data_IF_065714966992
#
_entry.id   IF_065714966992
#
_cell.length_a   1.000
_cell.length_b   1.000
_cell.length_c   1.000
_cell.angle_alpha   90.00
_cell.angle_beta   90.00
_cell.angle_gamma   90.00
#
_symmetry.space_group_name_H-M   'P 1'
#
loop_
_entity.id
_entity.type
_entity.pdbx_description
1 polymer ?
#
# COMPACT_ATOMS: atom_id res chain seq x y z
N UNK A 1 16.10 10.56 -12.41
CA UNK A 1 15.27 9.75 -11.82
C UNK A 1 15.40 9.53 -10.44
N UNK A 2 14.87 9.72 -9.20
CA UNK A 2 14.96 8.93 -8.08
C UNK A 2 15.03 7.14 -7.96
N UNK A 3 16.15 6.77 -7.61
CA UNK A 3 16.05 5.04 -7.48
C UNK A 3 14.48 4.91 -6.87
N UNK A 4 14.12 5.43 -6.01
CA UNK A 4 12.71 5.08 -4.96
C UNK A 4 11.71 5.42 -5.82
N UNK A 5 11.49 6.40 -6.81
CA UNK A 5 10.18 6.29 -7.56
C UNK A 5 10.12 5.39 -8.38
N UNK A 6 11.36 4.82 -9.22
CA UNK A 6 11.41 3.99 -10.11
C UNK A 6 11.07 2.66 -9.53
N UNK A 7 11.53 2.14 -8.27
CA UNK A 7 11.03 1.27 -7.57
C UNK A 7 9.83 1.03 -7.14
N UNK A 8 8.87 1.92 -6.72
CA UNK A 8 7.62 2.22 -6.51
C UNK A 8 6.82 1.83 -7.59
N UNK A 9 7.31 2.48 -8.99
CA UNK A 9 6.31 2.33 -10.33
C UNK A 9 6.44 1.04 -11.01
N UNK A 10 7.72 0.14 -10.65
CA UNK A 10 7.73 -1.44 -10.65
C UNK A 10 6.89 -2.01 -9.75
N UNK A 11 6.55 -1.64 -9.02
CA UNK A 11 5.84 -2.72 -7.87
C UNK A 11 4.24 -2.19 -7.80
N UNK A 12 4.04 -0.73 -8.45
CA UNK A 12 3.10 -0.51 -8.93
C UNK A 12 2.47 -1.40 -10.16
N UNK A 13 3.05 -2.14 -11.45
CA UNK A 13 3.12 -2.61 -12.26
C UNK A 13 3.08 -3.91 -11.83
N UNK A 14 3.92 -4.55 -11.28
CA UNK A 14 3.41 -5.83 -10.23
C UNK A 14 2.51 -6.42 -9.28
N UNK A 15 1.63 -5.04 -8.89
CA UNK A 15 0.30 -5.23 -8.46
C UNK A 15 -0.92 -5.20 -9.63
N UNK A 16 -0.45 -4.42 -10.32
CA UNK A 16 -1.49 -4.66 -11.19
C UNK A 16 -1.87 -6.02 -11.85
N UNK A 17 -0.43 -6.71 -12.21
CA UNK A 17 -0.34 -8.06 -13.07
C UNK A 17 -0.86 -8.66 -11.96
N UNK A 18 -0.60 -8.89 -11.01
CA UNK A 18 -1.31 -9.84 -9.98
C UNK A 18 -2.34 -9.83 -9.31
N UNK A 19 -3.19 -8.33 -9.64
CA UNK A 19 -4.57 -8.46 -9.31
C UNK A 19 -5.43 -8.42 -10.32
N UNK A 20 -4.86 -8.51 -11.76
CA UNK A 20 -5.49 -8.88 -12.86
C UNK A 20 -5.93 -10.48 -12.94
N UNK A 21 -4.59 -11.02 -12.63
CA UNK A 21 -4.58 -12.92 -12.39
C UNK A 21 -5.30 -13.30 -11.72
N UNK A 22 -5.47 -12.78 -10.42
CA UNK A 22 -6.62 -13.24 -9.24
C UNK A 22 -7.98 -12.84 -9.85
N UNK A 23 -7.63 -11.91 -10.12
CA UNK A 23 -9.58 -11.97 -11.01
C UNK A 23 -9.45 -12.92 -11.79
N UNK A 24 -8.97 -13.21 -12.72
CA UNK A 24 -9.40 -14.11 -13.55
C UNK A 24 -9.51 -15.91 -13.02
N UNK A 25 -8.74 -15.64 -12.04
CA UNK A 25 -9.19 -16.94 -11.32
C UNK A 25 -10.05 -17.45 -10.47
N UNK A 26 -10.04 -16.01 -9.64
CA UNK A 26 -11.96 -15.87 -9.46
C UNK A 26 -13.11 -16.13 -10.24
N UNK A 27 -12.81 -15.18 -11.66
CA UNK A 27 -13.70 -15.87 -12.16
C UNK A 27 -14.30 -16.56 -13.09
N UNK A 28 -13.03 -17.96 -12.90
CA UNK A 28 -12.87 -18.80 -13.46
C UNK A 28 -13.48 -19.98 -12.34
N UNK A 29 -13.39 -19.62 -10.90
CA UNK A 29 -14.13 -20.53 -9.83
C UNK A 29 -15.72 -20.31 -9.84
N UNK A 30 -15.89 -19.20 -9.85
CA UNK A 30 -17.49 -18.88 -10.27
C UNK A 30 -18.27 -19.57 -11.05
N UNK A 31 -17.29 -19.95 -12.28
CA UNK A 31 -17.82 -21.06 -13.97
C UNK A 31 -17.68 -22.34 -13.31
N UNK A 32 -16.92 -22.19 -12.54
CA UNK A 32 -16.78 -23.74 -11.84
C UNK A 32 -18.18 -24.49 -11.46
N UNK A 33 -18.28 -25.45 -11.78
CA UNK A 33 -20.01 -26.00 -11.15
C UNK A 33 -20.96 -26.04 -12.71
N UNK A 34 -20.63 -24.94 -13.65
CA UNK A 34 -21.61 -24.90 -14.76
C UNK A 34 -21.09 -26.65 -16.07
N UNK A 35 -19.81 -26.94 -15.61
CA UNK A 35 -19.20 -28.04 -16.67
C UNK A 35 -19.68 -29.38 -16.12
N UNK A 36 -19.11 -30.44 -16.54
CA UNK A 36 -19.79 -31.83 -16.27
C UNK A 36 -18.53 -32.46 -15.67
N UNK A 37 -18.11 -32.54 -13.90
CA UNK A 37 -17.76 -33.43 -13.44
C UNK A 37 -16.69 -34.20 -13.13
N UNK A 38 -15.75 -34.47 -12.21
CA UNK A 38 -14.75 -34.77 -11.46
C UNK A 38 -12.87 -33.98 -11.92
N UNK A 39 -12.08 -33.50 -12.95
CA UNK A 39 -11.52 -32.73 -12.96
C UNK A 39 -11.78 -31.18 -12.49
N UNK A 40 -13.56 -30.93 -12.78
CA UNK A 40 -13.48 -30.00 -11.88
C UNK A 40 -13.67 -29.10 -10.08
N UNK A 41 -13.37 -30.52 -9.91
CA UNK A 41 -13.02 -30.47 -7.95
C UNK A 41 -11.53 -30.33 -7.68
N UNK A 42 -10.56 -31.08 -8.90
CA UNK A 42 -9.17 -30.34 -8.68
C UNK A 42 -8.74 -29.59 -9.24
N UNK A 43 -9.55 -28.81 -10.41
CA UNK A 43 -9.41 -27.42 -11.02
C UNK A 43 -10.01 -26.13 -10.01
N UNK A 44 -11.05 -26.34 -9.17
CA UNK A 44 -11.43 -25.92 -7.94
C UNK A 44 -10.01 -25.70 -6.91
N UNK A 45 -9.51 -26.69 -6.72
CA UNK A 45 -9.15 -26.57 -5.79
C UNK A 45 -7.44 -25.82 -6.06
N UNK A 46 -7.09 -26.28 -7.29
CA UNK A 46 -6.01 -25.55 -7.81
C UNK A 46 -6.21 -23.75 -8.38
N UNK A 47 -7.39 -23.72 -8.78
CA UNK A 47 -7.53 -22.40 -9.02
C UNK A 47 -7.53 -21.41 -7.46
N UNK A 48 -8.57 -21.98 -6.32
CA UNK A 48 -8.44 -21.47 -5.43
C UNK A 48 -6.86 -21.21 -4.41
N UNK A 49 -5.97 -22.30 -4.68
CA UNK A 49 -4.88 -22.24 -4.19
C UNK A 49 -3.71 -21.11 -4.98
N UNK A 50 -4.30 -20.86 -6.20
CA UNK A 50 -3.83 -19.74 -6.99
C UNK A 50 -3.73 -18.34 -7.15
N UNK A 51 -5.78 -18.52 -6.73
CA UNK A 51 -6.11 -17.06 -6.40
C UNK A 51 -5.58 -16.77 -4.39
N UNK A 52 -5.22 -17.59 -4.21
CA UNK A 52 -4.91 -17.50 -2.38
C UNK A 52 -2.93 -17.06 -2.76
N UNK A 53 -2.72 -17.37 -3.46
CA UNK A 53 -1.14 -17.16 -3.91
C UNK A 53 -1.00 -16.04 -4.23
N UNK A 54 -2.20 -15.49 -5.22
CA UNK A 54 -2.18 -14.18 -5.38
C UNK A 54 -2.77 -13.31 -4.60
N UNK A 55 -3.27 -13.26 -3.76
CA UNK A 55 -3.99 -12.39 -2.42
C UNK A 55 -2.58 -12.70 -1.44
N UNK A 56 -1.73 -13.40 -1.49
CA UNK A 56 -0.58 -13.67 -0.62
C UNK A 56 0.52 -12.43 -1.65
N UNK A 57 0.62 -12.25 -2.47
CA UNK A 57 1.35 -11.40 -3.49
C UNK A 57 1.09 -10.07 -3.36
N UNK A 58 0.34 -9.89 -3.14
CA UNK A 58 -0.79 -8.73 -2.95
C UNK A 58 -0.29 -8.00 -1.79
N UNK A 59 -0.78 -8.61 -0.78
CA UNK A 59 -0.46 -8.34 0.64
C UNK A 59 0.96 -8.54 0.79
N UNK A 60 2.36 -8.90 0.27
CA UNK A 60 3.36 -8.79 0.50
C UNK A 60 4.53 -7.31 -0.38
N UNK A 61 3.32 -6.85 -1.75
CA UNK A 61 3.17 -5.75 -1.82
C UNK A 61 2.67 -4.45 -1.48
N UNK A 62 1.88 -4.95 -0.71
CA UNK A 62 1.22 -3.58 -0.02
C UNK A 62 1.88 -3.55 1.15
N UNK A 63 2.44 -4.49 1.88
CA UNK A 63 3.09 -4.11 3.01
C UNK A 63 4.70 -3.44 2.32
N UNK A 64 5.50 -3.57 1.19
CA UNK A 64 6.56 -3.20 0.33
C UNK A 64 6.28 -1.54 0.42
N UNK A 65 4.59 -1.32 -0.19
CA UNK A 65 4.60 -0.10 -0.11
C UNK A 65 4.59 1.07 0.93
N UNK A 66 4.11 0.12 1.55
CA UNK A 66 4.27 0.92 3.19
C UNK A 66 5.26 1.08 3.63
N UNK A 67 6.58 0.48 3.39
CA UNK A 67 8.02 0.42 3.93
C UNK A 67 8.41 1.48 2.90
N UNK A 68 8.09 1.84 1.77
CA UNK A 68 8.85 2.62 1.34
C UNK A 68 7.84 3.98 1.34
N UNK A 69 6.66 4.32 1.82
CA UNK A 69 6.27 5.21 1.94
C UNK A 69 6.97 6.47 2.70
N UNK A 70 7.07 5.92 3.58
CA UNK A 70 8.09 7.15 5.18
C UNK A 70 9.36 7.08 3.96
N UNK A 71 9.97 6.42 2.97
CA UNK A 71 11.33 6.64 2.65
C UNK A 71 11.48 7.78 1.52
N UNK A 72 10.11 8.36 1.22
CA UNK A 72 10.50 9.45 -0.04
C UNK A 72 10.61 10.95 0.65
N UNK A 73 11.49 11.36 0.00
CA UNK A 73 12.12 12.84 0.55
C UNK A 73 10.99 14.16 0.36
N UNK A 74 9.71 14.00 -0.97
CA UNK A 74 8.96 15.06 -0.94
C UNK A 74 7.34 14.50 0.05
N UNK A 75 7.23 15.54 0.30
CA UNK A 75 5.66 15.42 1.38
C UNK A 75 4.79 15.01 0.62
N UNK A 76 4.49 15.85 -0.68
CA UNK A 76 3.20 15.67 -1.71
C UNK A 76 3.11 14.65 -2.40
N UNK A 77 4.57 13.14 -2.45
CA UNK A 77 4.80 12.43 -3.05
C UNK A 77 4.59 11.34 -1.98
N UNK A 78 4.53 11.51 -0.78
CA UNK A 78 4.09 10.70 0.55
C UNK A 78 2.61 10.84 1.08
N UNK A 79 2.28 11.83 0.27
CA UNK A 79 0.83 12.13 0.14
C UNK A 79 0.19 11.23 -0.93
N UNK A 80 0.30 11.26 -1.88
CA UNK A 80 0.24 10.14 -3.60
C UNK A 80 0.34 8.88 -2.96
N UNK A 81 0.91 8.41 -2.12
CA UNK A 81 1.29 7.29 -2.17
C UNK A 81 0.69 6.51 -1.36
N UNK A 82 0.46 7.01 0.26
CA UNK A 82 -0.78 6.99 1.34
C UNK A 82 -2.20 6.92 0.66
N UNK A 83 -2.38 8.33 -0.50
CA UNK A 83 -3.69 7.51 -1.16
C UNK A 83 -3.20 6.53 -1.92
N UNK A 84 -2.71 5.93 -2.57
CA UNK A 84 -2.29 4.69 -3.26
C UNK A 84 -2.89 3.33 -2.62
N UNK A 85 -1.57 3.70 -1.39
CA UNK A 85 -2.01 2.75 -0.19
C UNK A 85 -3.63 2.33 0.14
N UNK A 86 -3.99 3.39 0.15
CA UNK A 86 -5.69 2.71 0.71
C UNK A 86 -6.29 2.52 -0.54
N UNK A 87 -5.88 3.02 -2.07
CA UNK A 87 -6.97 2.04 -2.44
C UNK A 87 -6.05 0.61 -3.19
N UNK A 88 -5.23 0.24 -2.75
CA UNK A 88 -4.94 -0.79 -2.94
C UNK A 88 -5.33 -1.67 -1.37
N UNK A 89 -5.41 -1.25 -0.69
CA UNK A 89 -5.60 -1.76 0.75
C UNK A 89 -7.47 -2.02 0.66
N UNK A 90 -8.23 -0.80 -0.36
CA UNK A 90 -9.99 -1.20 -0.84
C UNK A 90 -10.12 -2.44 -1.74
N UNK A 91 -8.94 -2.46 -2.75
CA UNK A 91 -9.07 -3.57 -3.80
C UNK A 91 -8.32 -4.99 -3.18
N UNK A 92 -7.65 -5.32 -2.36
CA UNK A 92 -7.42 -6.20 -1.47
C UNK A 92 -8.74 -7.06 -0.57
N UNK A 93 -9.11 -6.01 -0.27
CA UNK A 93 -10.42 -6.15 0.52
C UNK A 93 -11.89 -6.59 -0.05
N UNK A 94 -12.36 -5.60 -1.18
CA UNK A 94 -13.00 -6.30 -2.16
C UNK A 94 -12.82 -7.71 -2.80
N UNK A 95 -11.71 -7.89 -2.91
CA UNK A 95 -10.89 -9.05 -4.10
C UNK A 95 -11.24 -10.25 -2.80
N UNK A 96 -11.07 -10.05 -1.33
CA UNK A 96 -11.36 -11.32 -0.32
C UNK A 96 -12.99 -11.59 -0.45
N UNK A 97 -13.43 -10.80 -0.66
CA UNK A 97 -14.68 -10.59 -0.02
C UNK A 97 -15.20 -11.56 -1.85
N UNK A 98 -14.80 -11.31 -2.53
CA UNK A 98 -15.07 -11.56 -4.03
C UNK A 98 -14.80 -13.20 -3.86
N UNK A 99 -13.52 -13.46 -3.87
CA UNK A 99 -12.86 -15.23 -3.89
C UNK A 99 -14.04 -15.87 -2.91
N UNK A 100 -14.69 -15.14 -1.49
CA UNK A 100 -15.45 -15.47 -0.91
C UNK A 100 -16.75 -15.95 -1.63
N UNK A 101 -16.71 -15.12 -2.06
CA UNK A 101 -18.59 -14.73 -2.87
C UNK A 101 -18.23 -15.76 -4.04
N UNK A 102 -17.45 -16.06 -4.71
CA UNK A 102 -16.78 -16.76 -5.57
C UNK A 102 -17.32 -18.46 -5.49
N UNK A 103 -16.40 -18.90 -4.04
CA UNK A 103 -16.77 -19.97 -3.82
C UNK A 103 -17.29 -20.64 -3.24
N UNK A 104 -18.52 -19.74 -2.64
CA UNK A 104 -19.81 -19.88 -2.59
C UNK A 104 -20.61 -20.40 -3.40
N UNK A 105 -20.59 -19.59 -4.11
CA UNK A 105 -21.44 -19.75 -5.50
C UNK A 105 -20.98 -20.64 -6.53
N UNK A 106 -19.38 -20.99 -6.70
CA UNK A 106 -19.50 -22.83 -6.84
C UNK A 106 -20.15 -23.93 -6.75
N UNK A 107 -19.94 -23.69 -5.10
CA UNK A 107 -20.35 -24.64 -4.15
C UNK A 107 -21.88 -24.70 -4.57
N UNK A 108 -22.41 -23.66 -4.14
CA UNK A 108 -24.34 -23.84 -4.56
C UNK A 108 -24.31 -24.48 -5.93
N UNK A 109 -23.36 -24.14 -7.27
CA UNK A 109 -23.98 -24.58 -8.40
C UNK A 109 -23.90 -26.03 -8.37
N UNK A 110 -22.61 -26.17 -7.47
CA UNK A 110 -22.48 -27.71 -7.49
C UNK A 110 -23.39 -28.78 -6.65
N UNK A 111 -23.83 -28.07 -5.68
CA UNK A 111 -25.33 -28.54 -5.00
C UNK A 111 -26.13 -28.92 -5.79
N UNK A 112 -26.71 -27.48 -6.14
CA UNK A 112 -27.79 -27.25 -7.59
C UNK A 112 -27.50 -28.95 -8.84
N UNK A 113 -26.41 -29.19 -9.26
CA UNK A 113 -25.86 -30.04 -9.91
C UNK A 113 -26.01 -31.33 -9.53
N UNK A 114 -25.55 -31.20 -8.51
CA UNK A 114 -25.71 -32.98 -7.89
C UNK A 114 -27.04 -33.40 -7.39
N UNK A 115 -27.87 -32.28 -6.94
CA UNK A 115 -29.40 -32.41 -6.76
C UNK A 115 -30.18 -32.74 -7.62
N UNK A 116 -29.79 -31.77 -8.90
CA UNK A 116 -30.41 -31.98 -9.96
C UNK A 116 -29.99 -33.71 -11.00
N UNK A 117 -28.88 -34.14 -10.75
CA UNK A 117 -28.65 -35.65 -10.86
C UNK A 117 -29.34 -36.38 -9.91
N UNK A 118 -29.47 -36.17 -9.11
CA UNK A 118 -29.89 -36.96 -7.62
C UNK A 118 -31.87 -36.95 -8.51
N UNK A 119 -32.16 -35.87 -8.94
CA UNK A 119 -33.89 -35.85 -9.08
C UNK A 119 -33.92 -36.54 -10.33
N UNK A 120 -32.66 -36.76 -11.44
CA UNK A 120 -32.56 -37.64 -12.88
C UNK A 120 -33.01 -38.69 -12.77
N UNK A 121 -31.60 -39.54 -11.38
CA UNK A 121 -31.17 -40.35 -10.80
C UNK A 121 -33.05 -40.87 -10.24
N UNK A 122 -33.57 -40.54 -8.94
CA UNK A 122 -34.52 -40.78 -8.03
C UNK A 122 -35.66 -40.41 -8.52
N UNK A 123 -36.06 -39.69 -9.78
CA UNK A 123 -36.87 -38.97 -10.37
C UNK A 123 -37.77 -40.21 -11.05
N UNK A 124 -38.42 -41.09 -10.52
CA UNK A 124 -39.13 -42.36 -11.13
C UNK A 124 -40.55 -41.44 -11.25
N UNK A 125 -40.61 -41.27 -12.45
CA UNK A 125 -42.36 -40.99 -12.53
C UNK A 125 -42.70 -40.58 -14.07
N UNK A 126 -41.78 -39.86 -14.80
CA UNK A 126 -42.30 -39.08 -16.45
C UNK A 126 -41.32 -39.56 -17.14
N UNK A 127 -40.30 -39.52 -17.13
CA UNK A 127 -38.87 -40.14 -18.29
C UNK A 127 -38.93 -41.16 -18.60
N UNK A 128 -39.20 -42.45 -17.23
CA UNK A 128 -38.82 -43.64 -17.04
C UNK A 128 -40.16 -44.84 -17.54
N UNK A 129 -40.61 -44.67 -18.37
CA UNK A 129 -41.48 -45.15 -18.97
C UNK A 129 -40.92 -45.69 -20.47
N UNK A 130 -40.16 -44.85 -21.06
CA UNK A 130 -39.62 -45.30 -22.39
C UNK A 130 -37.86 -46.41 -22.06
N UNK A 131 -37.26 -45.85 -20.92
CA UNK A 131 -36.14 -46.54 -20.32
C UNK A 131 -36.51 -48.04 -19.39
N UNK A 132 -37.49 -47.95 -18.84
CA UNK A 132 -38.04 -49.08 -18.19
C UNK A 132 -38.86 -49.88 -19.46
N UNK A 133 -39.47 -49.62 -19.95
CA UNK A 133 -39.49 -50.86 -21.22
C UNK A 133 -38.49 -51.20 -21.76
N UNK A 134 -37.68 -50.41 -21.80
CA UNK A 134 -36.08 -51.29 -22.71
C UNK A 134 -35.69 -52.29 -21.72
N UNK A 135 -35.06 -51.59 -20.52
CA UNK A 135 -34.50 -52.55 -19.18
C UNK A 135 -36.05 -54.35 -19.01
N UNK A 136 -37.08 -53.63 -18.85
CA UNK A 136 -38.07 -54.69 -18.75
C UNK A 136 -37.52 -56.04 -19.83
N UNK A 137 -37.10 -55.94 -20.58
CA UNK A 137 -36.84 -56.36 -22.18
C UNK A 137 -35.60 -57.45 -21.69
N UNK A 138 -34.77 -57.28 -20.58
CA UNK A 138 -33.73 -58.30 -20.01
C UNK A 138 -34.30 -58.61 -18.51
N UNK A 139 -34.93 -59.30 -18.49
CA UNK A 139 -35.83 -60.02 -17.42
C UNK A 139 -34.79 -60.82 -16.73
N UNK A 140 -33.78 -60.38 -15.62
CA UNK A 140 -33.13 -61.11 -14.74
C UNK A 140 -32.80 -60.23 -13.27
N UNK A 141 -34.27 -59.43 -13.08
CA UNK A 141 -33.99 -58.61 -11.60
C UNK A 141 -34.79 -58.94 -10.53
N UNK A 142 -34.20 -59.98 -9.99
CA UNK A 142 -34.91 -60.86 -8.93
C UNK A 142 -33.71 -60.60 -7.73
N UNK A 143 -32.40 -60.88 -8.20
CA UNK A 143 -31.11 -61.04 -7.88
C UNK A 143 -30.61 -59.79 -7.45
N UNK A 144 -30.66 -58.18 -8.53
CA UNK A 144 -30.08 -56.94 -8.15
C UNK A 144 -30.85 -56.21 -7.19
N UNK A 145 -32.12 -56.42 -6.81
CA UNK A 145 -32.75 -55.48 -6.19
C UNK A 145 -32.19 -55.52 -5.04
N UNK A 146 -31.68 -56.99 -4.30
CA UNK A 146 -30.81 -57.08 -3.23
C UNK A 146 -29.49 -56.29 -3.11
N UNK A 147 -28.87 -56.05 -4.50
CA UNK A 147 -27.37 -56.15 -4.38
C UNK A 147 -27.92 -54.64 -4.32
N UNK A 148 -28.78 -53.79 -4.89
CA UNK A 148 -28.94 -52.63 -5.13
C UNK A 148 -29.58 -51.73 -3.70
N UNK A 149 -29.88 -52.43 -2.82
CA UNK A 149 -30.64 -52.08 -1.40
C UNK A 149 -28.96 -52.25 -0.36
N UNK A 150 -28.26 -53.33 -0.62
CA UNK A 150 -27.09 -53.22 -0.29
C UNK A 150 -26.23 -52.23 0.16
N UNK A 151 -25.99 -51.84 -1.67
CA UNK A 151 -25.36 -51.09 -2.46
C UNK A 151 -25.89 -49.51 -1.60
N UNK A 152 -27.22 -49.11 -1.18
CA UNK A 152 -27.63 -47.88 -0.87
C UNK A 152 -27.82 -47.95 0.53
N UNK A 153 -27.65 -48.57 1.39
CA UNK A 153 -27.52 -48.78 2.68
C UNK A 153 -25.98 -48.88 3.01
N UNK A 154 -24.78 -49.74 2.31
CA UNK A 154 -23.58 -48.98 2.13
C UNK A 154 -23.20 -47.53 1.80
N UNK A 155 -23.83 -46.78 1.02
CA UNK A 155 -23.70 -45.49 0.80
C UNK A 155 -24.09 -44.49 1.49
N UNK A 156 -25.09 -44.93 2.65
CA UNK A 156 -26.48 -44.49 3.40
C UNK A 156 -24.84 -44.57 5.03
N UNK A 157 -24.44 -45.86 4.72
CA UNK A 157 -22.85 -45.26 6.08
C UNK A 157 -21.90 -44.52 6.00
N UNK A 158 -21.52 -44.49 4.34
CA UNK A 158 -20.38 -43.50 3.43
C UNK A 158 -21.10 -42.28 3.81
N UNK A 159 -21.90 -42.06 3.84
CA UNK A 159 -22.79 -40.53 3.68
C UNK A 159 -22.45 -40.04 5.03
N UNK A 160 -22.97 -41.20 6.14
CA UNK A 160 -23.02 -40.68 7.69
C UNK A 160 -21.44 -40.60 8.23
N UNK A 161 -20.96 -41.39 7.68
CA UNK A 161 -18.97 -41.41 7.85
C UNK A 161 -18.61 -40.04 7.51
N UNK A 162 -19.18 -39.29 5.98
CA UNK A 162 -18.36 -38.09 5.32
C UNK A 162 -19.38 -36.99 5.82
N UNK A 163 -20.75 -37.12 6.72
CA UNK A 163 -20.80 -36.19 6.98
C UNK A 163 -20.42 -36.07 8.82
N UNK A 164 -19.45 -37.19 9.47
CA UNK A 164 -19.20 -36.80 11.02
C UNK A 164 -17.77 -36.43 10.33
N UNK A 165 -17.18 -36.92 9.70
CA UNK A 165 -15.74 -36.27 9.21
C UNK A 165 -15.99 -34.46 8.72
N UNK A 166 -17.30 -34.17 7.97
CA UNK A 166 -17.38 -32.97 8.14
C UNK A 166 -17.65 -31.54 8.81
N UNK A 167 -18.64 -32.76 9.86
CA UNK A 167 -18.73 -31.93 11.50
C UNK A 167 -17.91 -31.84 12.35
N UNK A 168 -16.70 -32.95 12.46
CA UNK A 168 -15.65 -32.73 13.12
C UNK A 168 -14.42 -31.83 12.59
N UNK A 169 -14.10 -31.63 10.78
CA UNK A 169 -13.70 -30.63 10.73
C UNK A 169 -14.50 -29.35 10.58
N UNK A 170 -16.16 -29.39 11.01
CA UNK A 170 -16.15 -27.31 10.84
C UNK A 170 -15.94 -26.91 12.43
N UNK A 171 -16.04 -28.34 13.28
CA UNK A 171 -15.73 -27.77 14.96
C UNK A 171 -13.80 -27.51 14.44
N UNK A 172 -12.91 -28.21 13.92
CA UNK A 172 -11.86 -28.02 13.95
C UNK A 172 -11.37 -26.73 13.22
N UNK A 173 -12.33 -26.04 12.21
CA UNK A 173 -12.14 -24.97 11.72
C UNK A 173 -13.21 -23.77 12.89
N UNK A 174 -13.99 -24.29 12.98
CA UNK A 174 -14.44 -23.21 14.50
C UNK A 174 -13.11 -23.04 15.54
N UNK A 175 -13.07 -23.87 16.13
CA UNK A 175 -11.52 -23.58 17.09
C UNK A 175 -10.53 -22.74 16.65
N UNK A 176 -10.04 -22.74 15.04
CA UNK A 176 -8.63 -22.71 14.30
C UNK A 176 -9.28 -21.15 14.33
N UNK A 177 -10.79 -20.33 13.51
CA UNK A 177 -11.02 -19.69 13.77
C UNK A 177 -11.19 -18.18 14.78
N UNK A 178 -11.39 -19.21 16.44
CA UNK A 178 -11.51 -18.97 17.35
C UNK A 178 -10.12 -18.27 17.83
N UNK A 179 -9.40 -18.87 17.47
CA UNK A 179 -7.51 -19.04 17.36
C UNK A 179 -7.26 -18.05 16.97
N UNK A 180 -7.35 -17.67 15.75
CA UNK A 180 -7.36 -16.46 14.92
C UNK A 180 -7.97 -15.13 15.41
N UNK A 181 -8.85 -15.10 15.67
CA UNK A 181 -9.89 -14.20 16.38
C UNK A 181 -8.78 -13.34 17.59
N UNK A 182 -8.79 -14.25 18.54
CA UNK A 182 -7.53 -14.66 19.81
C UNK A 182 -6.46 -13.51 18.96
N UNK A 183 -5.85 -14.02 18.45
CA UNK A 183 -4.51 -13.60 18.10
C UNK A 183 -4.64 -11.85 16.81
N UNK A 184 -5.94 -12.05 16.41
CA UNK A 184 -6.17 -10.57 15.87
C UNK A 184 -6.66 -9.54 16.78
N UNK A 185 -6.95 -10.05 18.17
CA UNK A 185 -7.90 -9.20 19.04
C UNK A 185 -6.31 -9.01 19.85
N UNK A 186 -5.41 -9.61 20.28
CA UNK A 186 -3.95 -9.73 20.45
C UNK A 186 -3.05 -8.81 19.63
N UNK A 187 -3.21 -8.60 18.08
CA UNK A 187 -2.45 -7.87 17.40
C UNK A 187 -3.40 -6.46 17.54
N UNK A 188 -4.63 -6.49 17.42
CA UNK A 188 -4.87 -4.91 17.71
C UNK A 188 -4.69 -4.44 18.84
N UNK A 189 -4.22 -4.91 19.89
CA UNK A 189 -3.87 -4.66 20.81
C UNK A 189 -2.47 -4.04 21.01
N UNK A 190 -1.37 -4.96 20.37
CA UNK A 190 0.10 -4.43 19.78
C UNK A 190 -0.24 -2.90 18.68
N UNK A 191 -1.41 -3.14 18.01
CA UNK A 191 -1.25 -2.27 17.25
C UNK A 191 -1.69 -0.53 18.38
N UNK A 192 -2.36 -0.79 18.96
CA UNK A 192 -2.79 -0.01 20.15
C UNK A 192 -1.73 1.13 20.58
N UNK A 193 -0.93 -0.22 21.08
CA UNK A 193 0.28 0.15 21.46
C UNK A 193 1.36 0.95 21.07
N UNK A 194 1.60 0.62 19.33
CA UNK A 194 2.17 1.25 18.28
C UNK A 194 1.71 2.59 18.29
N UNK A 195 0.54 2.93 18.14
CA UNK A 195 0.05 4.33 17.96
C UNK A 195 0.53 5.28 19.29
N UNK A 196 0.16 4.49 20.89
CA UNK A 196 0.32 5.65 22.12
C UNK A 196 2.37 5.78 20.95
N UNK A 197 3.27 4.42 20.72
CA UNK A 197 4.76 5.01 20.45
C UNK A 197 4.72 6.19 19.61
N UNK A 198 3.80 5.79 17.95
CA UNK A 198 3.82 6.62 17.18
C UNK A 198 3.87 8.61 17.96
N UNK A 199 2.57 8.34 18.33
CA UNK A 199 2.02 9.79 18.99
C UNK A 199 3.55 10.46 20.16
N UNK A 200 4.05 9.92 21.15
CA UNK A 200 4.98 10.03 21.96
C UNK A 200 6.16 10.42 20.74
N UNK A 201 6.36 9.41 19.74
CA UNK A 201 7.57 10.34 18.99
C UNK A 201 7.18 11.59 18.20
N UNK A 202 5.74 11.58 17.74
CA UNK A 202 5.69 12.70 16.85
C UNK A 202 5.68 13.78 17.97
N UNK A 203 5.50 13.72 19.40
CA UNK A 203 5.43 14.59 20.38
C UNK A 203 6.72 15.40 20.14
N UNK A 204 7.58 14.60 20.44
CA UNK A 204 9.43 14.59 20.25
C UNK A 204 9.74 15.54 19.08
N UNK A 205 8.82 15.14 17.89
CA UNK A 205 9.37 15.58 16.65
C UNK A 205 8.46 17.20 16.80
N UNK A 206 7.36 17.50 17.26
CA UNK A 206 6.56 18.45 17.24
C UNK A 206 7.28 19.32 18.29
N UNK A 207 8.29 18.63 19.46
CA UNK A 207 8.59 20.07 20.28
C UNK A 207 9.50 20.57 19.92
N UNK A 208 10.56 19.48 18.90
CA UNK A 208 12.09 20.38 18.28
C UNK A 208 11.72 21.10 16.85
N UNK A 209 10.25 21.41 16.65
CA UNK A 209 9.60 22.39 15.52
C UNK A 209 8.96 23.37 16.42
N UNK A 210 8.35 23.12 17.18
CA UNK A 210 8.10 24.20 18.12
C UNK A 210 9.08 25.14 18.76
N UNK A 211 10.27 24.30 19.21
CA UNK A 211 11.24 25.40 19.56
C UNK A 211 11.86 25.96 18.21
N UNK A 212 11.87 25.52 17.22
CA UNK A 212 12.51 26.09 16.22
C UNK A 212 11.62 27.07 15.90
N UNK A 213 10.37 27.08 15.73
CA UNK A 213 9.59 28.15 15.29
C UNK A 213 9.68 29.24 16.49
N UNK A 214 9.78 29.18 18.03
CA UNK A 214 10.46 30.07 18.59
C UNK A 214 11.29 30.59 18.81
N UNK A 215 12.18 30.60 18.22
CA UNK A 215 13.39 30.94 17.85
C UNK A 215 13.44 31.42 16.37
N UNK A 216 12.46 31.55 15.95
CA UNK A 216 12.95 31.87 14.58
C UNK A 216 11.52 33.48 14.80
N UNK A 217 10.73 33.13 15.77
CA UNK A 217 9.67 34.29 16.08
C UNK A 217 10.31 35.83 16.93
N UNK A 218 10.61 34.70 18.07
CA UNK A 218 12.34 35.66 18.78
C UNK A 218 13.09 36.65 18.26
N UNK A 219 13.91 35.48 17.25
CA UNK A 219 14.67 36.30 16.33
C UNK A 219 14.43 37.26 15.32
N UNK A 220 13.03 37.10 15.21
CA UNK A 220 12.29 37.92 14.12
C UNK A 220 12.11 39.40 15.08
N UNK A 221 11.70 39.42 16.00
CA UNK A 221 11.04 40.23 17.25
C UNK A 221 12.31 41.17 17.49
N UNK A 222 13.53 40.73 17.83
CA UNK A 222 14.86 41.11 18.13
C UNK A 222 15.24 42.12 16.70
N UNK A 223 15.74 41.14 15.67
CA UNK A 223 16.13 41.93 14.50
C UNK A 223 14.46 43.26 14.02
N UNK A 224 13.46 42.96 14.22
CA UNK A 224 12.94 44.60 13.78
C UNK A 224 12.73 45.08 15.20
N UNK A 225 13.37 45.41 16.42
CA UNK A 225 13.34 45.55 17.59
C UNK A 225 15.35 47.07 16.75
N UNK A 226 15.75 45.93 16.52
CA UNK A 226 17.54 46.34 15.91
C UNK A 226 16.85 47.29 14.93
N UNK A 227 16.47 46.83 14.03
CA UNK A 227 15.74 47.52 12.66
C UNK A 227 15.13 49.05 13.26
N UNK A 228 14.30 49.06 14.06
CA UNK A 228 13.59 50.28 14.72
C UNK A 228 14.62 51.02 15.01
N UNK A 229 15.46 50.76 15.94
CA UNK A 229 16.55 51.98 17.01
C UNK A 229 17.42 51.75 15.72
N UNK A 230 18.12 51.33 14.46
CA UNK A 230 18.71 51.71 13.66
C UNK A 230 18.16 52.76 12.48
N UNK A 231 15.97 52.80 12.44
CA UNK A 231 15.78 53.20 11.57
C UNK A 231 15.17 55.02 12.11
N UNK A 232 15.36 54.88 13.59
CA UNK A 232 15.40 55.90 14.74
C UNK A 232 16.91 56.77 14.74
N UNK A 233 17.82 56.07 14.59
CA UNK A 233 18.93 56.85 14.64
C UNK A 233 19.70 57.15 13.25
N UNK A 234 20.02 56.36 12.22
CA UNK A 234 20.30 56.78 11.04
C UNK A 234 19.51 57.63 10.02
N UNK A 235 17.72 57.56 10.36
CA UNK A 235 16.92 58.33 9.79
C UNK A 235 16.93 57.61 8.23
N UNK A 236 14.95 56.88 8.37
CA UNK A 236 14.62 56.00 7.03
C UNK A 236 15.46 56.26 5.71
N UNK A 237 15.54 57.17 5.50
CA UNK A 237 16.41 57.88 4.13
C UNK A 237 17.52 57.23 3.62
N UNK A 238 18.47 57.15 4.60
CA UNK A 238 20.15 56.97 4.46
C UNK A 238 19.74 55.12 4.69
N UNK A 239 18.94 54.59 4.96
CA UNK A 239 18.58 53.24 5.03
C UNK A 239 18.08 52.55 4.03
N UNK A 240 17.24 53.33 3.31
CA UNK A 240 16.55 53.00 1.96
C UNK A 240 17.77 53.30 0.91
N UNK A 241 18.26 54.32 0.95
CA UNK A 241 19.90 54.35 -0.02
C UNK A 241 20.93 53.15 0.21
N UNK A 242 21.23 52.87 1.52
CA UNK A 242 22.45 51.73 1.63
C UNK A 242 21.32 50.25 0.98
N UNK A 243 20.37 50.06 1.22
CA UNK A 243 19.95 48.65 1.09
C UNK A 243 19.54 48.72 0.03
N UNK A 244 19.41 49.42 -1.26
CA UNK A 244 19.15 49.82 -2.58
C UNK A 244 20.34 49.43 -3.20
N UNK A 245 21.22 50.36 -2.24
CA UNK A 245 23.06 50.01 -2.79
C UNK A 245 23.06 48.67 -2.82
N UNK A 246 23.14 48.21 -1.79
CA UNK A 246 23.52 46.82 -1.38
C UNK A 246 22.61 45.58 -2.10
N UNK A 247 21.22 45.81 -2.63
CA UNK A 247 20.70 45.10 -3.37
C UNK A 247 20.65 45.21 -4.59
N UNK A 248 21.52 46.62 -5.29
CA UNK A 248 22.42 46.69 -6.73
C UNK A 248 23.44 46.40 -7.02
N UNK A 249 24.69 45.87 -5.77
CA UNK A 249 25.90 45.66 -5.59
C UNK A 249 25.66 43.77 -6.11
N UNK A 250 24.74 43.59 -5.17
CA UNK A 250 24.39 42.07 -4.63
C UNK A 250 23.86 41.50 -6.25
N UNK A 251 22.90 42.27 -7.30
CA UNK A 251 22.59 41.94 -8.44
C UNK A 251 23.76 41.65 -9.08
N UNK A 252 24.48 43.34 -9.19
CA UNK A 252 25.76 43.17 -9.85
C UNK A 252 26.60 41.84 -9.92
N UNK A 253 26.73 41.59 -8.81
CA UNK A 253 27.57 40.58 -8.44
C UNK A 253 27.58 39.36 -8.49
N UNK A 254 25.94 39.46 -8.76
CA UNK A 254 25.30 37.86 -9.23
C UNK A 254 25.25 37.70 -10.73
N UNK A 255 25.76 39.14 -11.41
CA UNK A 255 25.25 39.19 -12.67
C UNK A 255 26.72 39.25 -13.48
N UNK A 256 27.89 39.43 -12.58
CA UNK A 256 29.47 39.16 -13.00
C UNK A 256 29.53 37.43 -12.77
N UNK A 257 28.58 37.06 -12.06
CA UNK A 257 29.19 35.19 -11.80
C UNK A 257 28.89 34.64 -12.30
N UNK A 258 27.53 35.32 -13.46
CA UNK A 258 26.87 34.44 -14.43
C UNK A 258 27.88 34.72 -15.99
N UNK A 259 28.45 35.52 -16.19
CA UNK A 259 29.39 35.79 -17.44
C UNK A 259 30.57 35.43 -16.83
N UNK A 260 31.23 33.75 -17.25
CA UNK A 260 31.95 33.16 -17.17
C UNK A 260 33.07 33.08 -18.42
N UNK A 261 33.45 33.41 -18.63
CA UNK A 261 34.52 33.16 -19.69
C UNK A 261 36.10 34.18 -19.03
N UNK A 262 36.98 32.76 -19.65
CA UNK A 262 38.17 32.82 -18.38
C UNK A 262 39.32 33.79 -19.84
N UNK A 263 40.04 34.62 -19.20
CA UNK A 263 40.66 35.31 -19.69
C UNK A 263 42.79 35.54 -18.96
N UNK A 264 43.22 34.18 -19.37
CA UNK A 264 45.07 34.13 -19.25
C UNK A 264 45.50 35.58 -19.13
N UNK A 265 47.24 35.35 -18.56
CA UNK A 265 47.90 36.15 -18.45
C UNK A 265 48.05 37.24 -17.61
N UNK A 266 49.22 37.91 -17.02
CA UNK A 266 50.70 37.80 -17.12
C UNK A 266 51.27 37.99 -15.93
N UNK A 267 52.10 37.65 -15.81
CA UNK A 267 53.46 37.25 -14.91
C UNK A 267 54.46 39.02 -15.56
N UNK A 268 54.73 39.72 -14.67
CA UNK A 268 55.70 40.67 -14.84
C UNK A 268 55.99 41.11 -13.17
N UNK A 269 57.35 41.05 -13.02
CA UNK A 269 58.11 41.96 -11.39
C UNK A 269 58.64 43.35 -11.42
N UNK A 270 59.20 43.32 -10.55
CA UNK A 270 60.17 45.01 -10.90
C UNK A 270 60.29 46.08 -10.40
N UNK A 271 60.52 46.38 -8.98
CA UNK A 271 61.33 47.08 -7.98
C UNK A 271 60.85 48.52 -7.76
N UNK A 272 60.94 48.80 -6.55
CA UNK A 272 61.49 50.30 -5.86
C UNK A 272 60.54 51.51 -5.65
N UNK A 273 60.39 51.81 -4.94
CA UNK A 273 60.89 52.72 -3.09
C UNK A 273 60.18 52.30 -2.06
N UNK A 274 60.79 52.34 -0.99
CA UNK A 274 60.16 52.39 0.57
C UNK A 274 60.22 54.05 0.90
N UNK A 275 58.98 54.42 1.91
CA UNK A 275 59.34 55.00 2.98
C UNK A 275 60.26 56.66 3.22
N UNK A 276 59.25 57.48 4.13
CA UNK A 276 59.71 58.13 4.84
C UNK A 276 58.55 59.46 5.50
N UNK A 277 58.50 59.44 6.78
CA UNK A 277 57.92 60.29 7.92
C UNK A 277 56.44 61.04 7.89
N UNK A 278 55.64 60.86 8.96
CA UNK A 278 55.28 60.95 10.23
C UNK A 278 55.76 62.63 10.75
N UNK A 279 54.64 63.29 11.48
CA UNK A 279 53.22 62.48 12.12
C UNK A 279 52.19 63.65 12.44
N UNK A 280 51.49 63.42 12.91
CA UNK A 280 50.27 64.22 13.81
C UNK A 280 50.56 65.10 14.71
N UNK A 281 49.81 66.28 15.35
CA UNK A 281 49.10 66.55 16.36
C UNK A 281 48.89 68.58 16.37
N UNK A 282 47.55 68.72 17.09
CA UNK A 282 46.76 70.26 17.91
C UNK A 282 47.16 71.28 16.78
N UNK A 283 46.12 72.28 17.14
CA UNK A 283 44.81 72.38 18.08
C UNK A 283 44.50 74.20 17.76
N UNK A 284 43.27 74.79 17.68
CA UNK A 284 43.07 75.88 18.16
C UNK A 284 42.77 76.98 17.25
N UNK A 285 41.85 77.37 16.86
CA UNK A 285 40.53 78.68 16.98
C UNK A 285 41.25 79.70 16.40
N UNK A 286 39.95 80.35 15.85
CA UNK A 286 39.38 81.86 15.51
C UNK A 286 39.58 82.99 14.39
N UNK A 287 38.89 83.32 14.24
CA UNK A 287 38.62 84.71 13.98
C UNK A 287 39.15 85.32 12.50
N UNK A 288 37.69 85.83 11.94
CA UNK A 288 38.30 86.66 10.75
C UNK A 288 38.20 86.52 9.19
#
# INVERSE_FOLDING_TARGET
MDEVVVEVEKRKREWEDAYEKTIEHITAIQECGKSRRGEEKVSLQRLNGLAQDGLSLLNSLQFSLDLLAPQLPSDHHVQSTRSLLETWKNQYQSLRVHLRSANLQAKDNMRKAAQQERVLLLGGGTESTELRRKRQANSGVTSDAESITESLRRSRQLMVQEVERSTNTLVAFDESTGVLKKAESEYKGHRSLFSRTRNLLSTMQRQDVIDRVILIIGFSLFACAVLYVVSKRIGILRLQQMATAAIKARLAGKAANADGTPLVHQFDGGNTVPNVNIPIQQRLHDEL
#
